data_IF_654490568652
#
_entry.id   IF_654490568652
#
_cell.length_a   1.000
_cell.length_b   1.000
_cell.length_c   1.000
_cell.angle_alpha   90.00
_cell.angle_beta   90.00
_cell.angle_gamma   90.00
#
_symmetry.space_group_name_H-M   'P 1'
#
loop_
_entity.id
_entity.type
_entity.pdbx_description
1 polymer ?
#
# COMPACT_ATOMS: atom_id res chain seq x y z
N UNK A 1 -7.18 27.13 -40.16
CA UNK A 1 -6.83 27.06 -38.35
C UNK A 1 -8.37 27.32 -37.80
N UNK A 2 -8.81 26.35 -37.40
CA UNK A 2 -10.27 26.23 -36.91
C UNK A 2 -10.25 27.08 -35.31
N UNK A 3 -11.04 28.49 -35.42
CA UNK A 3 -10.64 28.89 -34.05
C UNK A 3 -11.61 28.21 -32.53
N UNK A 4 -10.78 28.33 -31.31
CA UNK A 4 -11.08 27.78 -30.27
C UNK A 4 -12.55 28.34 -29.89
N UNK A 5 -12.78 29.62 -30.36
CA UNK A 5 -13.74 30.51 -29.65
C UNK A 5 -15.05 29.39 -30.51
N UNK A 6 -14.62 29.09 -31.83
CA UNK A 6 -16.06 28.46 -32.88
C UNK A 6 -16.68 27.82 -32.08
N UNK A 7 -15.02 26.31 -31.89
CA UNK A 7 -15.94 24.85 -31.13
C UNK A 7 -16.33 25.36 -29.91
N UNK A 8 -16.30 26.49 -29.45
CA UNK A 8 -17.07 26.29 -27.97
C UNK A 8 -18.20 26.82 -28.26
N UNK A 9 -18.80 27.90 -29.05
CA UNK A 9 -20.08 28.13 -29.78
C UNK A 9 -21.19 26.94 -30.62
N UNK A 10 -20.26 25.92 -31.41
CA UNK A 10 -20.45 24.88 -31.62
C UNK A 10 -20.32 23.80 -30.32
N UNK A 11 -20.39 23.65 -29.55
CA UNK A 11 -20.21 22.56 -28.51
C UNK A 11 -21.39 22.87 -27.24
N UNK A 12 -21.38 24.42 -27.52
CA UNK A 12 -22.86 25.13 -26.19
C UNK A 12 -24.08 24.23 -27.50
N UNK A 13 -23.99 25.05 -29.02
CA UNK A 13 -25.50 24.10 -29.61
C UNK A 13 -25.86 23.01 -29.13
N UNK A 14 -24.60 22.32 -29.16
CA UNK A 14 -24.54 20.45 -28.84
C UNK A 14 -24.89 20.47 -27.72
N UNK A 15 -25.19 21.16 -26.72
CA UNK A 15 -25.25 20.61 -25.30
C UNK A 15 -24.16 20.08 -24.34
N UNK A 16 -22.76 20.24 -24.51
CA UNK A 16 -21.93 19.37 -24.28
C UNK A 16 -21.68 20.17 -23.08
N UNK A 17 -21.53 21.20 -22.77
CA UNK A 17 -21.29 22.30 -21.63
C UNK A 17 -21.99 21.54 -20.75
N UNK A 18 -23.27 21.37 -21.01
CA UNK A 18 -24.68 20.77 -20.16
C UNK A 18 -24.45 19.44 -19.76
N UNK A 19 -24.07 18.49 -20.47
CA UNK A 19 -23.72 16.69 -20.49
C UNK A 19 -23.13 16.64 -18.71
N UNK A 20 -24.10 15.75 -18.37
CA UNK A 20 -23.50 15.47 -17.18
C UNK A 20 -22.50 15.21 -16.84
N UNK A 21 -22.13 14.82 -17.59
CA UNK A 21 -20.67 14.03 -17.80
C UNK A 21 -19.15 14.76 -17.18
N UNK A 22 -19.83 16.06 -18.19
CA UNK A 22 -18.83 17.32 -18.43
C UNK A 22 -19.20 18.09 -16.98
N UNK A 23 -20.52 18.48 -16.25
CA UNK A 23 -21.24 19.19 -15.01
C UNK A 23 -20.07 18.06 -14.20
N UNK A 24 -20.33 16.81 -13.98
CA UNK A 24 -19.74 15.89 -13.20
C UNK A 24 -18.02 16.33 -13.06
N UNK A 25 -17.30 16.39 -14.13
CA UNK A 25 -16.04 16.57 -13.99
C UNK A 25 -15.71 18.09 -13.94
N UNK A 26 -16.31 18.86 -13.77
CA UNK A 26 -16.05 19.90 -13.65
C UNK A 26 -16.23 20.24 -12.07
N UNK A 27 -17.61 19.75 -11.54
CA UNK A 27 -17.87 19.67 -9.80
C UNK A 27 -16.46 18.96 -9.18
N UNK A 28 -16.07 17.83 -9.83
CA UNK A 28 -14.39 17.13 -9.50
C UNK A 28 -13.75 17.81 -9.28
N UNK A 29 -13.24 18.69 -10.29
CA UNK A 29 -11.94 19.56 -10.38
C UNK A 29 -12.22 20.84 -9.89
N UNK A 30 -13.75 21.23 -9.41
CA UNK A 30 -13.48 22.61 -8.54
C UNK A 30 -13.23 22.05 -7.09
N UNK A 31 -14.15 20.71 -6.84
CA UNK A 31 -13.84 20.29 -5.51
C UNK A 31 -12.09 20.23 -5.09
N UNK A 32 -11.64 19.62 -6.26
CA UNK A 32 -10.13 19.17 -6.33
C UNK A 32 -9.61 20.57 -5.88
N UNK A 33 -9.76 21.73 -6.95
CA UNK A 33 -9.01 22.54 -6.64
C UNK A 33 -9.27 23.67 -5.50
N UNK A 34 -10.62 23.80 -4.79
CA UNK A 34 -10.82 24.29 -3.71
C UNK A 34 -10.14 23.56 -2.43
N UNK A 35 -10.02 22.39 -2.10
CA UNK A 35 -9.42 21.98 -1.32
C UNK A 35 -7.87 21.66 -1.20
N UNK A 36 -7.28 21.82 -2.55
CA UNK A 36 -6.17 22.45 -2.91
C UNK A 36 -5.65 23.53 -2.08
N UNK A 37 -6.32 24.56 -3.13
CA UNK A 37 -6.22 25.59 -2.56
C UNK A 37 -6.48 26.29 -0.81
N UNK A 38 -7.46 25.70 -0.69
CA UNK A 38 -7.82 25.62 1.01
C UNK A 38 -6.14 24.90 1.80
N UNK A 39 -5.67 23.88 1.20
CA UNK A 39 -4.83 23.45 1.59
C UNK A 39 -3.43 24.40 1.64
N UNK A 40 -3.42 25.21 0.47
CA UNK A 40 -1.83 25.96 0.02
C UNK A 40 -2.39 26.75 1.18
N UNK A 41 -4.00 27.43 1.59
CA UNK A 41 -3.85 28.57 2.42
C UNK A 41 -3.59 28.18 4.12
N UNK A 42 -3.85 27.32 4.53
CA UNK A 42 -3.91 26.60 6.06
C UNK A 42 -2.41 25.94 5.83
N UNK A 43 -1.61 25.59 5.38
CA UNK A 43 -0.19 25.03 5.41
C UNK A 43 0.08 26.45 5.40
N UNK A 44 0.78 26.72 6.33
CA UNK A 44 1.90 28.05 6.59
C UNK A 44 3.11 28.01 6.17
N UNK A 45 4.14 28.49 6.25
CA UNK A 45 5.35 28.61 5.00
C UNK A 45 5.53 27.04 4.63
N UNK A 46 5.44 26.57 3.68
CA UNK A 46 5.71 25.51 3.02
C UNK A 46 6.12 24.58 4.12
N UNK A 47 5.35 23.64 4.31
CA UNK A 47 6.37 22.60 5.49
C UNK A 47 7.20 21.80 4.79
N UNK A 48 7.83 22.29 4.94
CA UNK A 48 9.62 21.51 4.42
C UNK A 48 9.71 20.69 5.06
N UNK A 49 9.30 18.80 5.02
CA UNK A 49 9.90 18.29 5.92
C UNK A 49 11.01 17.84 5.33
N UNK A 50 12.02 17.51 6.60
CA UNK A 50 13.27 18.19 6.83
C UNK A 50 14.12 16.45 5.84
N UNK A 51 14.82 15.77 5.45
CA UNK A 51 15.44 14.83 5.42
C UNK A 51 15.85 14.23 6.50
N UNK A 52 16.25 14.88 7.65
CA UNK A 52 16.61 14.02 9.01
C UNK A 52 15.00 13.42 9.30
N UNK A 53 14.26 13.99 9.38
CA UNK A 53 12.38 14.22 9.74
C UNK A 53 12.04 12.24 8.79
N UNK A 54 12.48 12.44 7.28
CA UNK A 54 12.42 11.29 6.86
C UNK A 54 13.08 10.42 7.02
N UNK A 55 14.39 10.14 7.32
CA UNK A 55 15.39 9.30 7.42
C UNK A 55 15.15 8.64 8.67
N UNK A 56 14.23 9.46 9.82
CA UNK A 56 14.11 9.00 11.10
C UNK A 56 12.86 8.02 11.00
N UNK A 57 11.91 9.05 9.84
CA UNK A 57 10.92 7.50 9.82
C UNK A 57 11.07 6.31 8.81
N UNK A 58 12.20 6.77 7.94
CA UNK A 58 12.26 5.50 7.24
C UNK A 58 13.04 4.42 8.03
N UNK A 59 13.48 4.81 8.75
CA UNK A 59 14.49 3.95 10.28
C UNK A 59 13.76 3.16 11.02
N UNK A 60 12.86 3.79 11.78
CA UNK A 60 11.82 3.75 12.60
C UNK A 60 10.48 2.64 12.04
N UNK A 61 10.19 2.81 10.98
CA UNK A 61 9.34 2.08 10.19
C UNK A 61 9.93 1.02 9.64
N UNK A 62 10.89 0.92 9.61
CA UNK A 62 11.79 -0.59 9.32
C UNK A 62 12.14 -0.26 7.68
N UNK A 63 11.98 0.70 6.89
CA UNK A 63 11.34 0.55 5.32
C UNK A 63 12.80 0.38 4.67
N UNK A 64 14.11 -0.06 5.56
CA UNK A 64 15.08 -0.54 4.58
C UNK A 64 15.74 -1.87 4.03
N UNK A 65 14.41 -2.55 4.43
CA UNK A 65 14.65 -3.94 4.32
C UNK A 65 13.46 -4.23 3.25
N UNK A 66 13.59 -5.17 2.29
CA UNK A 66 12.59 -6.01 1.50
C UNK A 66 12.38 -7.62 1.77
N UNK A 67 11.83 -8.16 2.02
CA UNK A 67 11.45 -9.71 2.02
C UNK A 67 11.27 -10.18 1.13
N UNK A 68 11.80 -11.44 0.77
CA UNK A 68 11.41 -12.86 0.12
C UNK A 68 10.74 -13.85 0.96
N UNK A 69 9.47 -14.01 0.23
CA UNK A 69 8.69 -14.46 1.09
C UNK A 69 8.22 -16.14 0.61
N UNK A 70 7.61 -16.84 0.92
CA UNK A 70 6.65 -17.82 0.50
C UNK A 70 5.22 -17.91 1.78
N UNK A 71 4.99 -18.82 1.30
CA UNK A 71 2.99 -18.50 1.90
C UNK A 71 2.32 -19.97 1.97
N UNK A 72 1.50 -20.02 2.76
CA UNK A 72 1.02 -21.39 2.50
C UNK A 72 -0.82 -20.60 3.04
N UNK A 73 -1.88 -20.52 1.46
CA UNK A 73 -3.35 -20.25 2.28
C UNK A 73 -3.86 -21.30 2.74
N UNK A 74 -4.62 -21.51 3.50
CA UNK A 74 -5.55 -22.82 3.98
C UNK A 74 -7.05 -21.99 3.89
N UNK A 75 -7.85 -22.93 4.04
CA UNK A 75 -9.38 -23.20 4.14
C UNK A 75 -9.57 -22.19 5.10
N UNK A 76 -9.55 -23.10 6.09
CA UNK A 76 -10.05 -22.43 7.64
C UNK A 76 -8.37 -22.35 8.43
N UNK A 77 -9.03 -22.08 10.06
CA UNK A 77 -8.08 -21.89 10.99
C UNK A 77 -7.13 -23.47 11.19
N UNK A 78 -8.47 -24.33 11.55
CA UNK A 78 -7.69 -25.67 11.30
C UNK A 78 -6.89 -26.01 10.90
N UNK A 79 -6.86 -26.05 9.33
CA UNK A 79 -6.44 -26.34 8.09
C UNK A 79 -4.69 -25.81 8.55
N UNK A 80 -4.95 -24.41 9.01
CA UNK A 80 -3.42 -23.75 8.86
C UNK A 80 -2.85 -24.39 10.19
N UNK A 81 -3.34 -24.76 11.21
CA UNK A 81 -3.04 -25.42 12.70
C UNK A 81 -2.56 -26.66 12.26
N UNK A 82 -2.91 -27.59 11.52
CA UNK A 82 -2.66 -28.56 10.71
C UNK A 82 -1.48 -28.24 9.89
N UNK A 83 -1.18 -27.32 9.47
CA UNK A 83 0.03 -27.20 8.24
C UNK A 83 1.01 -26.99 8.89
N UNK A 84 1.04 -25.83 10.26
CA UNK A 84 2.33 -25.39 11.11
C UNK A 84 2.56 -26.72 12.07
N UNK A 85 1.85 -28.05 12.55
CA UNK A 85 2.07 -28.81 12.68
C UNK A 85 3.02 -29.56 12.72
N UNK A 86 2.44 -29.72 11.02
CA UNK A 86 3.02 -30.90 9.83
C UNK A 86 4.59 -30.20 9.93
N UNK A 87 4.72 -28.85 9.90
CA UNK A 87 6.19 -28.21 9.58
C UNK A 87 6.60 -28.78 11.06
N UNK A 88 6.21 -28.58 11.90
CA UNK A 88 6.99 -28.35 13.24
C UNK A 88 7.49 -30.08 13.67
N UNK A 89 6.64 -30.83 13.50
CA UNK A 89 7.06 -32.46 13.01
C UNK A 89 8.21 -32.61 11.56
N UNK A 90 8.88 -31.64 11.24
CA UNK A 90 10.03 -32.20 10.79
C UNK A 90 9.41 -31.94 9.05
N UNK A 91 8.01 -31.61 8.66
CA UNK A 91 7.85 -31.73 7.07
C UNK A 91 8.20 -30.47 6.22
N UNK A 92 8.92 -30.21 5.63
CA UNK A 92 9.54 -28.89 4.43
C UNK A 92 8.21 -28.51 4.44
N UNK A 93 8.29 -26.90 4.43
CA UNK A 93 7.16 -26.07 3.99
C UNK A 93 6.50 -26.28 2.61
N UNK A 94 7.49 -26.68 1.71
CA UNK A 94 7.38 -26.24 0.34
C UNK A 94 6.68 -27.82 -0.17
N UNK A 95 7.36 -29.09 0.56
CA UNK A 95 5.87 -29.83 0.83
C UNK A 95 4.70 -29.28 0.77
N UNK A 96 4.58 -29.25 2.17
CA UNK A 96 3.11 -28.74 2.71
C UNK A 96 2.29 -27.54 1.89
N UNK A 97 2.99 -26.74 1.56
CA UNK A 97 2.72 -25.87 0.52
C UNK A 97 2.13 -26.74 -0.98
N UNK A 98 2.70 -28.10 -1.68
CA UNK A 98 2.54 -28.29 -2.98
C UNK A 98 0.88 -28.87 -2.72
N UNK A 99 1.12 -29.37 -1.20
CA UNK A 99 -0.26 -30.38 -0.73
C UNK A 99 -1.11 -29.40 -0.59
N UNK A 100 -1.17 -28.74 0.36
CA UNK A 100 -2.22 -27.89 1.39
C UNK A 100 -2.74 -26.68 0.61
N UNK A 101 -1.46 -25.85 0.10
CA UNK A 101 -2.24 -24.31 -0.35
C UNK A 101 -2.94 -24.64 -1.06
N UNK A 102 -3.67 -23.40 -0.81
CA UNK A 102 -5.17 -22.76 -1.67
C UNK A 102 -4.59 -22.24 -2.76
N UNK A 103 -3.48 -21.20 -2.65
CA UNK A 103 -2.98 -20.79 -3.80
C UNK A 103 -1.80 -21.39 -4.88
N UNK A 104 -2.98 -22.14 -5.49
CA UNK A 104 -2.28 -23.25 -6.84
C UNK A 104 -0.71 -22.70 -7.42
N UNK A 105 -0.97 -21.67 -7.69
CA UNK A 105 -0.09 -20.45 -8.39
C UNK A 105 1.71 -20.66 -7.59
N UNK A 106 1.47 -20.27 -6.47
CA UNK A 106 2.44 -19.99 -5.84
C UNK A 106 2.78 -21.95 -5.15
N UNK A 107 1.78 -22.38 -4.73
CA UNK A 107 2.08 -23.88 -4.27
C UNK A 107 3.06 -24.81 -5.22
N UNK A 108 2.93 -24.60 -6.77
CA UNK A 108 3.82 -25.66 -7.29
C UNK A 108 5.39 -25.28 -6.78
N UNK A 109 5.19 -24.25 -6.54
CA UNK A 109 6.61 -23.35 -6.64
C UNK A 109 7.25 -23.01 -4.82
N UNK A 110 6.47 -24.36 -4.11
CA UNK A 110 7.06 -24.42 -2.46
C UNK A 110 6.59 -23.15 -2.16
N UNK A 111 5.44 -22.64 -2.46
CA UNK A 111 4.60 -21.41 -2.26
C UNK A 111 5.39 -19.85 -1.80
N UNK A 112 6.23 -20.32 -2.70
CA UNK A 112 7.42 -18.64 -2.89
C UNK A 112 6.50 -17.83 -3.99
N UNK A 113 6.36 -16.73 -3.18
CA UNK A 113 5.79 -15.42 -4.13
C UNK A 113 6.55 -14.80 -5.12
N UNK A 114 6.56 -14.59 -6.37
CA UNK A 114 7.32 -14.08 -7.38
C UNK A 114 8.56 -13.08 -6.80
N UNK A 115 8.00 -11.86 -5.93
CA UNK A 115 8.93 -10.84 -5.97
C UNK A 115 9.25 -10.76 -4.56
N UNK A 116 10.62 -9.53 -3.86
CA UNK A 116 10.53 -9.44 -2.74
C UNK A 116 9.59 -8.12 -2.53
N UNK A 117 9.52 -7.69 -1.53
CA UNK A 117 8.50 -7.69 -1.28
C UNK A 117 9.29 -6.22 0.24
N UNK A 118 9.16 -5.12 0.16
CA UNK A 118 9.02 -3.91 0.91
C UNK A 118 7.64 -3.71 1.69
N UNK A 119 7.65 -3.42 3.17
CA UNK A 119 6.80 -3.26 4.22
C UNK A 119 5.37 -2.66 3.09
N UNK A 120 5.27 -1.14 3.16
CA UNK A 120 4.84 -0.70 2.38
C UNK A 120 3.84 -1.27 1.32
N UNK A 121 4.42 -2.06 0.38
CA UNK A 121 4.09 -3.02 -0.52
C UNK A 121 3.06 -4.55 -0.16
N UNK A 122 3.38 -4.95 1.18
CA UNK A 122 2.28 -6.11 1.72
C UNK A 122 0.80 -5.69 2.20
N UNK A 123 0.98 -4.37 2.13
CA UNK A 123 -0.60 -4.12 2.95
C UNK A 123 -0.15 -4.24 4.83
N UNK A 124 -1.00 -3.45 5.17
CA UNK A 124 -0.45 -3.34 6.47
C UNK A 124 -0.22 -4.12 7.51
N UNK A 125 -1.10 -5.45 7.50
CA UNK A 125 -1.57 -6.50 8.44
C UNK A 125 0.06 -7.66 8.06
N UNK A 126 0.29 -7.90 6.85
CA UNK A 126 1.79 -8.36 6.24
C UNK A 126 2.48 -7.96 6.55
N UNK A 127 2.77 -6.51 6.50
CA UNK A 127 3.93 -5.28 6.24
C UNK A 127 4.72 -5.44 7.79
N UNK A 128 3.09 -5.30 8.62
CA UNK A 128 3.47 -5.51 9.99
C UNK A 128 3.85 -6.50 10.91
N UNK A 129 3.66 -7.73 10.63
CA UNK A 129 4.18 -9.13 10.76
C UNK A 129 5.30 -9.13 10.39
N UNK A 130 5.59 -9.20 9.01
CA UNK A 130 6.94 -9.44 8.43
C UNK A 130 8.59 -8.42 8.95
N UNK A 131 7.92 -7.39 9.29
CA UNK A 131 8.64 -6.69 9.49
C UNK A 131 10.05 -7.04 10.53
N UNK A 132 9.54 -7.69 11.52
CA UNK A 132 10.23 -8.00 12.82
C UNK A 132 10.59 -9.99 12.47
N UNK A 133 10.63 -10.30 11.27
CA UNK A 133 10.21 -11.67 11.41
C UNK A 133 12.12 -11.72 10.71
N UNK A 134 12.45 -12.81 10.86
CA UNK A 134 13.66 -13.02 10.59
C UNK A 134 13.71 -14.86 9.48
N UNK A 135 14.90 -14.76 9.08
CA UNK A 135 15.05 -15.73 7.60
C UNK A 135 15.06 -17.13 8.41
N UNK A 136 13.62 -17.67 8.06
CA UNK A 136 13.03 -18.69 8.54
C UNK A 136 12.33 -19.04 9.31
N UNK A 137 12.05 -17.90 9.61
CA UNK A 137 10.87 -17.66 11.02
C UNK A 137 9.69 -18.09 10.32
N UNK A 138 8.58 -18.92 10.88
CA UNK A 138 7.36 -18.84 10.30
C UNK A 138 6.34 -17.81 10.86
N UNK A 139 5.52 -17.64 10.15
CA UNK A 139 4.61 -16.70 11.33
C UNK A 139 3.46 -17.48 11.76
N UNK A 140 3.08 -16.72 13.06
CA UNK A 140 1.26 -17.11 13.38
C UNK A 140 0.77 -17.39 12.48
N UNK A 141 -0.71 -17.99 12.24
CA UNK A 141 -1.80 -17.60 11.81
C UNK A 141 -2.40 -16.14 10.83
N UNK A 142 -2.05 -15.85 10.00
CA UNK A 142 -2.22 -14.35 9.53
C UNK A 142 -3.94 -14.50 8.72
N UNK A 143 -5.01 -13.51 9.22
CA UNK A 143 -6.29 -13.62 9.42
C UNK A 143 -7.00 -15.07 9.61
N UNK A 144 -6.08 -15.77 10.19
CA UNK A 144 -6.68 -17.06 10.97
C UNK A 144 -6.71 -18.40 9.59
N UNK A 145 -6.24 -17.95 8.35
CA UNK A 145 -6.19 -19.10 7.27
C UNK A 145 -4.74 -18.66 6.40
N UNK A 146 -3.77 -18.10 6.65
CA UNK A 146 -2.57 -18.30 5.92
C UNK A 146 -1.12 -17.86 7.13
N UNK A 147 -0.23 -18.33 6.36
CA UNK A 147 0.89 -18.61 7.07
C UNK A 147 1.97 -18.59 6.28
N UNK A 148 2.79 -17.14 6.86
CA UNK A 148 4.21 -16.75 5.91
C UNK A 148 5.74 -17.15 6.40
N UNK A 149 6.34 -17.82 5.73
CA UNK A 149 7.94 -17.60 6.20
C UNK A 149 8.99 -16.80 5.10
N UNK A 150 9.69 -15.93 5.64
CA UNK A 150 10.73 -15.25 5.75
C UNK A 150 11.52 -16.06 4.64
N UNK A 151 11.86 -16.28 3.50
CA UNK A 151 13.47 -16.88 2.91
C UNK A 151 14.55 -16.44 2.52
N UNK A 152 14.55 -14.50 2.39
CA UNK A 152 15.46 -14.31 1.94
C UNK A 152 14.93 -12.94 2.45
N UNK A 153 15.87 -11.51 2.38
CA UNK A 153 16.06 -10.65 2.49
C UNK A 153 17.31 -9.44 1.59
N UNK A 154 16.74 -8.04 1.36
CA UNK A 154 17.85 -7.48 0.59
C UNK A 154 17.29 -6.19 1.07
N UNK A 155 18.64 -4.82 1.26
CA UNK A 155 18.39 -3.89 1.23
C UNK A 155 17.46 -2.63 0.37
N UNK A 156 16.67 -2.19 0.96
CA UNK A 156 16.11 -0.94 -0.15
C UNK A 156 16.56 0.60 0.27
N UNK A 157 17.11 1.47 -0.55
CA UNK A 157 17.58 2.44 -0.29
C UNK A 157 16.32 4.22 0.20
N UNK A 158 16.99 4.49 1.11
CA UNK A 158 16.56 5.85 1.59
C UNK A 158 15.60 6.70 0.27
N UNK A 159 16.30 6.93 -0.88
CA UNK A 159 15.79 7.10 -2.45
C UNK A 159 14.55 6.61 -2.62
N UNK A 160 14.66 5.34 -2.58
CA UNK A 160 13.46 4.14 -3.42
C UNK A 160 12.46 5.45 -2.44
N UNK A 161 12.24 5.42 -0.74
CA UNK A 161 11.33 5.78 -0.12
C UNK A 161 10.96 7.13 -0.28
N UNK A 162 12.04 8.02 -0.57
CA UNK A 162 12.03 9.41 -0.66
C UNK A 162 10.72 10.48 -0.71
N UNK A 163 10.35 10.49 -2.08
CA UNK A 163 9.52 10.77 -2.66
C UNK A 163 7.95 10.69 -1.80
N UNK A 164 7.63 9.36 -1.70
CA UNK A 164 6.85 8.80 -1.05
C UNK A 164 6.13 9.23 0.89
N UNK A 165 7.81 9.47 1.48
CA UNK A 165 7.93 9.58 2.60
C UNK A 165 7.92 11.02 2.40
N UNK A 166 8.39 12.30 1.87
CA UNK A 166 8.09 13.67 1.76
C UNK A 166 6.48 13.62 1.72
N UNK A 167 6.01 13.18 0.97
CA UNK A 167 4.47 13.38 0.87
C UNK A 167 3.31 13.02 1.74
N UNK A 168 4.07 11.90 2.40
CA UNK A 168 3.11 10.88 3.50
C UNK A 168 3.36 12.15 4.91
N UNK A 169 4.43 12.48 5.01
CA UNK A 169 4.73 13.75 6.20
C UNK A 169 4.42 15.26 6.22
N UNK A 170 3.90 15.48 5.11
CA UNK A 170 3.14 16.72 4.22
C UNK A 170 1.85 16.14 4.85
N UNK A 171 1.64 15.59 4.20
CA UNK A 171 -0.11 14.93 4.46
C UNK A 171 -0.34 14.75 5.95
N UNK A 172 0.11 14.58 6.67
CA UNK A 172 0.10 14.26 8.07
C UNK A 172 0.47 15.69 9.05
N UNK A 173 1.35 16.17 8.29
CA UNK A 173 1.77 17.76 9.21
C UNK A 173 0.14 18.76 8.96
N UNK A 174 -0.41 18.32 7.91
CA UNK A 174 -1.65 19.15 8.05
C UNK A 174 -2.47 19.59 8.97
N UNK A 175 -2.40 20.60 9.90
CA UNK A 175 -3.38 20.72 11.24
C UNK A 175 -4.43 20.25 10.85
N UNK A 176 -5.00 19.70 11.24
CA UNK A 176 -6.46 18.80 11.29
C UNK A 176 -7.47 19.89 12.38
N UNK A 177 -6.22 20.84 13.19
CA UNK A 177 -7.09 22.07 14.09
C UNK A 177 -7.94 22.85 13.24
N UNK A 178 -7.65 22.76 11.83
CA UNK A 178 -8.62 23.89 10.81
C UNK A 178 -10.07 22.84 11.21
N UNK A 179 -9.90 22.05 10.72
CA UNK A 179 -11.31 21.37 10.46
C UNK A 179 -11.92 21.23 11.50
N UNK A 180 -12.83 22.16 11.95
CA UNK A 180 -14.29 21.82 12.87
C UNK A 180 -14.96 20.65 12.28
N UNK A 181 -15.22 19.80 13.06
CA UNK A 181 -15.99 18.82 13.23
C UNK A 181 -17.09 18.86 12.24
N UNK A 182 -16.98 17.65 11.09
CA UNK A 182 -17.88 17.46 10.35
C UNK A 182 -17.57 15.61 10.16
N UNK A 183 -17.42 15.11 11.57
CA UNK A 183 -17.92 13.52 10.97
C UNK A 183 -19.54 13.85 11.59
N UNK A 184 -20.67 13.40 11.13
CA UNK A 184 -22.03 13.64 11.13
C UNK A 184 -22.75 12.89 10.63
#
# INVERSE_FOLDING_TARGET
MINREFMLLEAREQGIDQSESLVQQLEWQKKKRVIEAFCEKESGPKLEVSEEEMRHCFEGEGLGRAVKMRHIAAKTEDDVRTVLKEIEQGRSFEEVARERSLDRKSAEKGGVLDAFYAKDELGELIGARTVSMEIGQISEPIRGYEVIQVIAEKPVSFEHWKALLEQRLKARSFPKHGMRTWIV
#
